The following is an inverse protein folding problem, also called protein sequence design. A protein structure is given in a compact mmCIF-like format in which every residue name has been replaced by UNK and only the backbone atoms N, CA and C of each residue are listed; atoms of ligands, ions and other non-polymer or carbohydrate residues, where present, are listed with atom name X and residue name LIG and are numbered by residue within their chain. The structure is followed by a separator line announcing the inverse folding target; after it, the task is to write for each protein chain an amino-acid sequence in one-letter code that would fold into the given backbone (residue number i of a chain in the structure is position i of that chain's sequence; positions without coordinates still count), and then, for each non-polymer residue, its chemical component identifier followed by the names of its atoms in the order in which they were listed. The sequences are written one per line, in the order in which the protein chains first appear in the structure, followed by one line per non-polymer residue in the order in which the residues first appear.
data_IF_818572247541
#
_entry.id   IF_818572247541
#
_cell.length_a   1.000
_cell.length_b   1.000
_cell.length_c   1.000
_cell.angle_alpha   90.00
_cell.angle_beta   90.00
_cell.angle_gamma   90.00
#
_symmetry.space_group_name_H-M   'P 1'
#
loop_
_entity.id
_entity.type
_entity.pdbx_description
1 polymer ?
#
# COMPACT_ATOMS: atom_id res chain seq x y z
N UNK A 1 -74.90 22.89 -27.99
CA UNK A 1 -73.25 21.92 -29.15
C UNK A 1 -72.23 22.41 -27.70
N UNK A 2 -71.67 21.84 -27.59
CA UNK A 2 -70.18 21.90 -26.68
C UNK A 2 -68.94 21.97 -27.50
N UNK A 3 -68.39 22.90 -27.88
CA UNK A 3 -67.14 22.58 -28.23
C UNK A 3 -66.30 23.96 -27.87
N UNK A 4 -66.21 24.27 -27.07
CA UNK A 4 -64.93 25.30 -26.77
C UNK A 4 -63.91 24.99 -25.05
N UNK A 5 -64.11 23.83 -24.72
CA UNK A 5 -63.68 23.81 -23.57
C UNK A 5 -62.56 22.53 -24.02
N UNK A 6 -62.31 22.27 -25.37
CA UNK A 6 -60.85 21.08 -25.58
C UNK A 6 -59.77 21.75 -26.23
N UNK A 7 -59.30 22.95 -25.67
CA UNK A 7 -58.05 23.44 -25.58
C UNK A 7 -56.87 24.21 -25.37
N UNK A 8 -56.76 23.74 -23.69
CA UNK A 8 -55.83 23.87 -22.79
C UNK A 8 -54.92 22.65 -22.45
N UNK A 9 -53.64 22.78 -23.74
CA UNK A 9 -52.71 21.55 -23.15
C UNK A 9 -52.24 21.22 -21.61
N UNK A 10 -52.64 20.93 -20.97
CA UNK A 10 -52.56 20.27 -19.29
C UNK A 10 -50.90 19.90 -19.74
N UNK A 11 -50.06 21.02 -19.51
CA UNK A 11 -48.44 21.20 -19.01
C UNK A 11 -48.48 20.24 -17.89
N UNK A 12 -48.29 19.11 -18.60
CA UNK A 12 -47.73 17.83 -17.34
C UNK A 12 -46.65 18.45 -16.43
N UNK A 13 -46.78 18.83 -15.60
CA UNK A 13 -45.59 19.06 -14.37
C UNK A 13 -45.63 17.83 -13.65
N UNK A 14 -44.32 17.40 -14.20
CA UNK A 14 -44.20 16.35 -14.41
C UNK A 14 -43.06 16.40 -12.28
N UNK A 15 -43.58 16.14 -11.66
CA UNK A 15 -43.17 15.83 -10.36
C UNK A 15 -41.39 15.90 -10.15
N UNK A 16 -41.43 17.02 -9.24
CA UNK A 16 -40.15 17.27 -8.81
C UNK A 16 -39.53 16.36 -7.43
N UNK A 17 -40.25 15.28 -7.14
CA UNK A 17 -40.24 14.18 -6.26
C UNK A 17 -38.97 13.27 -5.98
N UNK A 18 -38.10 13.40 -7.18
CA UNK A 18 -36.72 12.78 -7.35
C UNK A 18 -35.96 13.32 -6.09
N UNK A 19 -35.23 14.06 -6.46
CA UNK A 19 -34.31 14.87 -5.83
C UNK A 19 -34.34 14.97 -4.09
N UNK A 20 -35.80 15.01 -3.49
CA UNK A 20 -35.63 14.86 -1.96
C UNK A 20 -35.69 13.28 -1.53
N UNK A 21 -35.77 12.61 -2.57
CA UNK A 21 -35.75 10.75 -2.22
C UNK A 21 -34.16 10.29 -2.42
N UNK A 22 -33.10 10.90 -3.04
CA UNK A 22 -31.23 11.10 -3.29
C UNK A 22 -31.25 12.17 -2.30
N UNK A 23 -31.38 12.96 -1.42
CA UNK A 23 -30.79 14.00 -0.66
C UNK A 23 -31.40 12.92 1.03
N UNK A 24 -32.44 12.24 1.08
CA UNK A 24 -32.68 11.58 2.32
C UNK A 24 -32.00 10.26 2.52
N UNK A 25 -31.83 9.20 1.17
CA UNK A 25 -30.91 8.04 1.07
C UNK A 25 -29.66 8.18 1.14
N UNK A 26 -29.02 9.63 1.24
CA UNK A 26 -27.57 10.03 1.50
C UNK A 26 -27.39 10.38 2.87
N UNK A 27 -28.38 10.78 3.62
CA UNK A 27 -28.30 11.13 4.96
C UNK A 27 -28.45 9.63 5.48
N UNK A 28 -29.21 8.62 5.37
CA UNK A 28 -29.24 7.69 5.85
C UNK A 28 -27.90 6.77 5.31
N UNK A 29 -26.82 6.88 4.47
CA UNK A 29 -26.16 6.06 4.14
C UNK A 29 -24.69 7.23 5.29
N UNK A 30 -24.68 8.29 4.92
CA UNK A 30 -24.02 9.09 6.57
C UNK A 30 -24.50 8.66 7.40
N UNK A 31 -25.37 8.17 7.88
CA UNK A 31 -26.05 7.99 9.40
C UNK A 31 -25.39 6.83 9.63
N UNK A 32 -25.38 5.79 8.83
CA UNK A 32 -25.23 4.59 8.44
C UNK A 32 -23.53 4.19 8.54
N UNK A 33 -22.70 4.44 8.03
CA UNK A 33 -21.14 4.74 8.16
C UNK A 33 -20.69 6.12 9.40
N UNK A 34 -21.53 6.78 10.08
CA UNK A 34 -21.09 7.08 11.26
C UNK A 34 -21.64 6.37 12.38
N UNK A 35 -22.42 6.17 12.86
CA UNK A 35 -22.62 4.88 13.70
C UNK A 35 -21.85 3.49 13.41
N UNK A 36 -21.09 3.67 12.47
CA UNK A 36 -20.37 1.91 12.38
C UNK A 36 -19.03 2.75 12.65
N UNK A 37 -18.63 4.33 12.48
CA UNK A 37 -17.31 4.64 13.08
C UNK A 37 -17.14 4.73 14.72
N UNK A 38 -18.31 4.79 15.15
CA UNK A 38 -18.49 5.39 16.52
C UNK A 38 -18.18 3.86 17.07
N UNK A 39 -18.80 2.59 16.42
CA UNK A 39 -18.98 1.30 17.15
C UNK A 39 -17.58 0.95 16.97
N UNK A 40 -17.04 1.18 15.82
CA UNK A 40 -15.37 0.35 15.64
C UNK A 40 -14.91 1.49 16.94
N UNK A 41 -14.26 2.40 17.30
CA UNK A 41 -13.68 3.15 18.03
C UNK A 41 -14.40 2.80 19.28
N UNK A 42 -15.43 2.49 19.60
CA UNK A 42 -15.84 1.78 21.05
C UNK A 42 -15.15 0.67 20.96
N UNK A 43 -15.44 -0.75 20.26
CA UNK A 43 -14.71 -1.72 20.13
C UNK A 43 -13.25 -1.83 20.26
N UNK A 44 -12.59 -0.62 19.74
CA UNK A 44 -11.22 -0.92 20.00
C UNK A 44 -10.70 -0.10 21.52
N UNK A 45 -11.56 0.68 21.76
CA UNK A 45 -11.26 1.14 23.20
C UNK A 45 -11.50 -0.18 24.39
N UNK A 46 -12.76 -0.57 23.70
CA UNK A 46 -13.07 -1.87 24.90
C UNK A 46 -11.95 -2.74 25.24
N UNK A 47 -11.40 -2.76 23.66
CA UNK A 47 -10.68 -4.06 23.58
C UNK A 47 -9.10 -3.53 24.25
N UNK A 48 -9.07 -2.25 24.01
CA UNK A 48 -7.33 -1.42 24.52
C UNK A 48 -7.82 -1.64 26.44
N UNK A 49 -8.81 -1.55 26.66
CA UNK A 49 -9.39 -1.56 28.30
C UNK A 49 -9.63 -3.33 28.59
N UNK A 50 -10.08 -3.90 28.08
CA UNK A 50 -9.79 -5.34 28.03
C UNK A 50 -8.02 -6.21 28.24
N UNK A 51 -7.30 -5.60 26.98
CA UNK A 51 -5.88 -5.57 27.59
C UNK A 51 -5.22 -5.29 28.48
N UNK A 52 -5.54 -3.89 28.85
CA UNK A 52 -4.99 -3.39 30.15
C UNK A 52 -5.31 -4.10 31.57
N UNK A 53 -6.46 -4.80 31.38
CA UNK A 53 -7.24 -5.60 32.93
C UNK A 53 -6.48 -7.36 31.87
N UNK A 54 -6.12 -7.27 31.34
CA UNK A 54 -5.56 -8.56 30.83
C UNK A 54 -6.73 -9.70 30.80
N UNK A 55 -7.92 -9.16 30.50
CA UNK A 55 -8.93 -10.17 30.13
C UNK A 55 -8.38 -10.71 28.52
N UNK A 56 -9.35 -11.07 27.67
CA UNK A 56 -9.52 -11.68 26.59
C UNK A 56 -10.35 -10.51 25.67
N UNK A 57 -9.75 -10.01 24.83
CA UNK A 57 -9.83 -8.43 24.32
C UNK A 57 -10.67 -9.29 23.01
N UNK A 58 -12.15 -9.17 22.68
CA UNK A 58 -13.07 -9.99 21.86
C UNK A 58 -13.88 -9.27 21.37
N UNK A 59 -14.02 -7.54 21.72
CA UNK A 59 -14.96 -6.84 20.51
C UNK A 59 -14.81 -5.93 19.55
N UNK A 60 -13.42 -6.22 18.89
CA UNK A 60 -13.09 -5.98 17.65
C UNK A 60 -13.04 -7.61 16.87
N UNK A 61 -13.19 -8.19 17.21
CA UNK A 61 -13.52 -9.73 16.79
C UNK A 61 -15.19 -9.72 17.02
N UNK A 62 -15.86 -9.14 17.38
CA UNK A 62 -17.12 -9.29 17.42
C UNK A 62 -18.22 -8.55 16.35
N UNK A 63 -17.50 -6.91 16.41
CA UNK A 63 -18.01 -6.19 15.38
C UNK A 63 -17.38 -6.29 14.54
N UNK A 64 -16.38 -7.45 13.68
CA UNK A 64 -15.46 -7.67 12.73
C UNK A 64 -16.33 -7.83 11.45
N UNK A 65 -17.61 -8.49 11.17
CA UNK A 65 -18.36 -8.87 10.34
C UNK A 65 -19.29 -8.24 9.72
N UNK A 66 -20.07 -7.22 10.70
CA UNK A 66 -20.76 -6.02 10.25
C UNK A 66 -19.48 -4.49 10.02
N UNK A 67 -18.62 -4.96 10.22
CA UNK A 67 -17.61 -3.79 9.80
C UNK A 67 -17.43 -4.05 8.16
N UNK A 68 -17.01 -5.07 8.29
CA UNK A 68 -16.28 -5.75 6.86
C UNK A 68 -18.14 -6.05 5.91
N UNK A 69 -18.79 -5.90 5.89
CA UNK A 69 -20.54 -5.98 4.89
C UNK A 69 -20.43 -4.64 5.02
N UNK A 70 -20.19 -3.66 5.71
CA UNK A 70 -20.05 -1.87 5.19
C UNK A 70 -19.21 -1.71 4.61
N UNK A 71 -18.03 -2.29 5.09
CA UNK A 71 -16.42 -1.15 4.29
C UNK A 71 -16.51 -2.16 2.47
N UNK A 72 -17.46 -3.65 2.47
CA UNK A 72 -17.60 -3.77 0.97
C UNK A 72 -18.40 -3.14 -0.03
N UNK A 73 -19.46 -2.38 0.46
CA UNK A 73 -20.25 -1.91 0.14
C UNK A 73 -19.39 0.10 -0.70
N UNK A 74 -19.09 -0.46 -2.45
CA UNK A 74 -18.80 0.63 -3.19
C UNK A 74 -19.27 1.72 -2.99
N UNK A 75 -20.88 1.68 -2.52
CA UNK A 75 -21.95 3.20 -2.61
C UNK A 75 -21.69 3.66 -1.72
N UNK A 76 -21.15 3.62 -0.70
CA UNK A 76 -21.11 4.08 0.38
C UNK A 76 -19.68 4.71 0.23
N UNK A 77 -18.74 4.70 -0.68
CA UNK A 77 -17.62 5.61 -0.40
C UNK A 77 -17.42 6.56 -0.69
N UNK A 78 -18.29 7.48 -0.61
CA UNK A 78 -18.35 8.92 -0.28
C UNK A 78 -18.50 9.23 0.83
N UNK A 79 -19.65 8.54 1.46
CA UNK A 79 -19.94 8.92 2.84
C UNK A 79 -18.66 8.42 3.91
N UNK A 80 -18.17 7.21 3.81
CA UNK A 80 -16.73 6.80 4.12
C UNK A 80 -15.62 8.07 4.40
N UNK A 81 -15.34 8.54 2.82
CA UNK A 81 -14.71 9.71 2.77
C UNK A 81 -14.99 10.62 4.25
N UNK A 82 -15.81 11.07 3.79
CA UNK A 82 -16.49 11.85 4.29
C UNK A 82 -16.84 12.25 5.80
N UNK A 83 -17.04 11.15 6.64
CA UNK A 83 -17.02 10.56 7.40
C UNK A 83 -15.67 10.21 8.14
N UNK A 84 -14.74 9.81 7.38
CA UNK A 84 -13.61 9.77 8.00
C UNK A 84 -13.31 8.14 8.43
N UNK A 85 -13.89 6.96 8.00
CA UNK A 85 -14.28 6.06 8.84
C UNK A 85 -12.82 5.29 8.47
N UNK A 86 -11.89 5.34 7.87
CA UNK A 86 -10.50 4.92 7.48
C UNK A 86 -9.91 5.33 8.69
N UNK A 87 -10.09 6.40 9.66
CA UNK A 87 -9.74 6.45 10.68
C UNK A 87 -9.56 5.38 11.80
N UNK A 88 -10.65 4.69 12.06
CA UNK A 88 -11.77 3.42 12.38
C UNK A 88 -10.74 2.41 12.14
N UNK A 89 -10.38 2.42 10.77
CA UNK A 89 -9.88 1.26 10.56
C UNK A 89 -8.14 1.27 10.96
N UNK A 90 -7.56 2.49 10.69
CA UNK A 90 -6.00 2.63 11.04
C UNK A 90 -6.18 2.14 12.73
N UNK A 91 -7.42 2.43 13.88
CA UNK A 91 -7.55 2.21 15.11
C UNK A 91 -7.02 0.67 15.08
N UNK A 92 -8.04 -0.30 14.26
CA UNK A 92 -8.06 -1.40 14.48
C UNK A 92 -6.79 -2.09 14.28
N UNK A 93 -5.90 -1.17 13.38
CA UNK A 93 -4.72 -1.70 12.62
C UNK A 93 -3.40 -1.44 13.69
N UNK A 94 -3.58 -0.35 14.45
CA UNK A 94 -2.72 0.13 15.53
C UNK A 94 -1.99 -1.39 16.70
N UNK A 95 -0.67 -1.46 16.58
CA UNK A 95 -0.18 -2.37 17.58
C UNK A 95 -1.05 -1.75 18.82
N UNK A 96 -1.78 -3.01 19.80
CA UNK A 96 -1.98 -2.25 20.99
C UNK A 96 -0.80 -1.60 22.08
N UNK A 97 -1.10 -1.31 22.97
CA UNK A 97 -0.08 -0.69 24.10
C UNK A 97 1.04 -1.74 24.88
N UNK A 98 0.66 -3.23 24.93
CA UNK A 98 1.58 -4.41 24.92
C UNK A 98 2.25 -4.55 23.53
N UNK A 99 2.31 -3.60 22.39
CA UNK A 99 3.24 -4.02 21.47
C UNK A 99 2.59 -5.65 20.68
N UNK A 100 1.48 -5.78 21.27
CA UNK A 100 0.64 -6.82 20.42
C UNK A 100 0.12 -6.33 19.27
N UNK A 101 0.23 -7.26 17.95
CA UNK A 101 -0.43 -6.87 16.80
C UNK A 101 -2.34 -7.09 17.05
N UNK A 102 -2.55 -6.70 16.26
CA UNK A 102 -4.57 -6.93 16.53
C UNK A 102 -4.72 -8.60 16.11
N UNK A 103 -5.78 -9.12 16.15
CA UNK A 103 -5.70 -10.94 15.73
C UNK A 103 -5.56 -10.91 14.28
N UNK A 104 -5.04 -12.07 14.09
CA UNK A 104 -4.62 -12.36 12.58
C UNK A 104 -5.93 -12.13 12.08
N UNK A 105 -6.84 -12.81 12.31
CA UNK A 105 -8.55 -12.56 11.52
C UNK A 105 -9.04 -10.70 10.78
N UNK A 106 -8.38 -10.30 11.99
CA UNK A 106 -8.50 -8.87 11.75
C UNK A 106 -7.94 -8.60 10.54
N UNK A 107 -6.74 -8.38 10.76
CA UNK A 107 -5.58 -8.55 9.45
C UNK A 107 -5.82 -8.93 8.22
N UNK A 108 -6.31 -10.32 7.89
CA UNK A 108 -6.61 -11.09 6.92
C UNK A 108 -7.65 -10.44 6.63
N UNK A 109 -8.96 -10.00 6.90
CA UNK A 109 -9.83 -9.27 6.58
C UNK A 109 -9.30 -7.62 5.49
N UNK A 110 -8.81 -6.88 6.76
CA UNK A 110 -8.75 -5.46 6.28
C UNK A 110 -7.66 -5.56 4.92
N UNK A 111 -6.99 -5.99 4.76
CA UNK A 111 -5.72 -5.59 3.71
C UNK A 111 -5.88 -5.66 2.56
N UNK A 112 -7.16 -7.27 2.21
CA UNK A 112 -7.16 -7.22 0.60
C UNK A 112 -8.77 -6.33 0.47
N UNK A 113 -9.35 -5.77 1.36
CA UNK A 113 -10.35 -5.04 1.33
C UNK A 113 -9.99 -3.45 0.88
N UNK A 114 -8.72 -3.34 1.35
CA UNK A 114 -7.72 -1.96 1.32
C UNK A 114 -7.38 -1.77 -0.16
N UNK A 115 -7.31 -2.80 -0.58
CA UNK A 115 -6.60 -3.52 -2.32
C UNK A 115 -7.46 -2.78 -3.00
N UNK A 116 -8.93 -3.19 -3.37
CA UNK A 116 -9.99 -2.73 -3.56
C UNK A 116 -10.58 -1.62 -3.50
N UNK A 117 -10.47 -0.66 -2.56
CA UNK A 117 -10.86 0.74 -2.21
C UNK A 117 -10.01 1.73 -3.54
N UNK A 118 -10.21 1.64 -4.38
CA UNK A 118 -9.65 2.53 -5.27
C UNK A 118 -10.24 4.44 -5.25
N UNK A 119 -10.91 4.45 -4.36
CA UNK A 119 -11.19 6.06 -4.02
C UNK A 119 -10.34 6.24 -3.01
N UNK A 120 -9.33 5.55 -2.20
CA UNK A 120 -8.12 6.13 -1.33
C UNK A 120 -7.36 6.59 -1.89
N UNK A 121 -7.01 8.03 -2.03
CA UNK A 121 -5.98 8.94 -2.84
C UNK A 121 -5.53 9.61 -1.70
N UNK A 122 -4.47 10.58 -1.99
CA UNK A 122 -3.70 11.06 -0.86
C UNK A 122 -3.94 12.08 0.30
N UNK A 123 -5.32 12.73 0.06
CA UNK A 123 -6.08 13.46 0.90
C UNK A 123 -6.67 12.52 2.22
N UNK A 124 -7.30 11.68 1.52
CA UNK A 124 -7.89 10.48 2.62
C UNK A 124 -7.31 9.89 3.02
N UNK A 125 -5.94 9.35 2.73
CA UNK A 125 -4.33 8.71 3.27
C UNK A 125 -4.15 10.41 4.49
N UNK A 126 -3.77 10.80 4.58
CA UNK A 126 -3.20 12.30 5.11
C UNK A 126 -4.68 12.20 6.40
N UNK A 127 -5.78 12.62 6.00
CA UNK A 127 -6.90 12.50 7.07
C UNK A 127 -7.07 11.89 8.01
N UNK A 128 -7.02 10.55 7.43
CA UNK A 128 -7.15 9.20 7.83
C UNK A 128 -5.71 8.37 8.79
N UNK A 129 -4.56 9.05 8.45
CA UNK A 129 -3.41 8.88 9.21
C UNK A 129 -3.11 7.26 8.33
N UNK A 130 -4.20 6.50 7.67
CA UNK A 130 -3.48 5.01 6.79
C UNK A 130 -2.48 4.67 6.95
N UNK A 131 -1.82 5.66 5.76
CA UNK A 131 -0.64 5.02 5.50
C UNK A 131 0.85 4.78 6.08
N UNK A 132 0.61 5.96 7.39
CA UNK A 132 1.77 5.40 8.56
C UNK A 132 1.53 3.59 9.08
N UNK A 133 0.34 3.64 9.49
CA UNK A 133 -0.05 2.28 10.45
C UNK A 133 0.21 0.99 8.74
N UNK A 134 -0.23 1.64 7.42
CA UNK A 134 0.47 0.29 6.80
C UNK A 134 2.06 0.01 6.65
N UNK A 135 2.37 1.89 6.29
CA UNK A 135 4.19 1.37 6.30
C UNK A 135 4.67 0.36 7.53
N UNK A 136 3.95 0.49 8.91
CA UNK A 136 4.47 -0.42 9.91
C UNK A 136 4.48 -1.72 9.86
N UNK A 137 3.47 -2.24 8.88
CA UNK A 137 2.93 -3.35 8.80
C UNK A 137 4.43 -3.95 7.58
N UNK A 138 4.64 -3.03 6.81
CA UNK A 138 5.11 -3.66 5.93
C UNK A 138 6.88 -3.65 6.49
N UNK A 139 7.49 -3.57 7.61
CA UNK A 139 8.72 -3.53 8.54
C UNK A 139 8.25 -4.30 9.08
N UNK A 140 7.15 -5.18 10.36
CA UNK A 140 6.84 -5.54 11.34
C UNK A 140 7.28 -7.05 10.87
N UNK A 141 8.32 -7.81 11.53
CA UNK A 141 8.71 -9.24 12.01
C UNK A 141 7.76 -9.96 12.16
N UNK A 142 6.54 -9.82 12.80
CA UNK A 142 5.47 -10.23 13.70
C UNK A 142 4.48 -10.34 12.71
N UNK A 143 4.18 -9.73 11.42
CA UNK A 143 3.36 -9.73 10.19
C UNK A 143 3.72 -11.12 9.54
N UNK A 144 2.50 -11.69 9.13
CA UNK A 144 2.51 -12.92 7.91
C UNK A 144 3.34 -12.30 6.87
N UNK A 145 4.02 -13.27 5.92
CA UNK A 145 4.52 -12.82 4.68
C UNK A 145 3.85 -12.29 3.32
N UNK A 146 2.38 -13.16 3.32
CA UNK A 146 1.02 -12.56 2.45
C UNK A 146 0.37 -11.14 3.17
N UNK A 147 0.02 -10.87 4.45
CA UNK A 147 -0.10 -9.31 4.85
C UNK A 147 0.99 -8.47 4.44
N UNK A 148 2.39 -8.70 4.82
CA UNK A 148 3.10 -8.20 4.79
C UNK A 148 3.29 -7.66 3.27
N UNK A 149 3.24 -8.54 1.73
CA UNK A 149 3.33 -7.91 0.95
C UNK A 149 2.12 -7.47 0.42
N UNK A 150 1.29 -7.49 1.04
CA UNK A 150 -0.24 -6.78 0.25
C UNK A 150 -0.16 -5.41 0.84
N UNK A 151 0.69 -5.13 1.96
CA UNK A 151 0.86 -4.45 2.43
C UNK A 151 2.11 -3.11 1.94
N UNK A 152 2.95 -3.73 1.51
CA UNK A 152 4.01 -3.42 0.05
C UNK A 152 3.41 -2.94 -0.90
N UNK A 153 2.45 -3.67 -1.44
CA UNK A 153 1.75 -3.45 -2.79
C UNK A 153 1.10 -1.94 -2.16
N UNK A 154 0.03 -2.07 -1.52
CA UNK A 154 -0.44 -0.86 -1.25
C UNK A 154 0.26 0.51 -0.82
N UNK A 155 1.48 0.18 -0.44
CA UNK A 155 2.51 1.52 0.13
C UNK A 155 2.43 2.11 -0.97
N UNK A 156 3.35 1.08 -2.18
CA UNK A 156 3.68 1.31 -3.39
C UNK A 156 2.73 2.12 -4.50
N UNK A 157 1.42 1.60 -4.17
CA UNK A 157 0.21 2.41 -5.56
C UNK A 157 -0.46 4.09 -4.40
N UNK A 158 -0.52 3.55 -3.05
CA UNK A 158 -1.00 4.97 -2.29
C UNK A 158 0.21 6.30 -2.56
N UNK A 159 1.82 5.54 -2.52
CA UNK A 159 3.28 6.55 -3.00
C UNK A 159 3.08 6.78 -4.32
N UNK A 160 2.91 6.08 -5.47
CA UNK A 160 3.09 7.01 -6.49
C UNK A 160 2.56 8.25 -6.91
N UNK A 161 1.46 8.37 -6.88
CA UNK A 161 1.36 9.86 -7.33
C UNK A 161 1.79 10.88 -5.96
N UNK A 162 2.44 11.13 -4.93
CA UNK A 162 2.76 11.93 -4.52
C UNK A 162 4.88 11.41 -5.13
N UNK A 163 5.28 10.36 -5.23
CA UNK A 163 6.36 10.40 -5.62
C UNK A 163 7.00 10.73 -7.02
N UNK A 164 5.72 11.06 -7.96
CA UNK A 164 5.54 11.12 -9.65
C UNK A 164 6.22 9.65 -10.43
N UNK A 165 6.21 8.52 -9.87
CA UNK A 165 6.54 7.23 -9.96
C UNK A 165 5.78 6.38 -11.14
N UNK A 166 5.83 6.22 -12.09
CA UNK A 166 4.77 5.59 -13.18
C UNK A 166 4.70 4.18 -12.86
N UNK A 167 3.62 3.60 -12.85
CA UNK A 167 3.58 2.19 -12.39
C UNK A 167 3.96 1.19 -13.51
N UNK A 168 4.03 1.60 -14.89
CA UNK A 168 5.17 0.89 -15.68
C UNK A 168 6.31 -0.08 -15.17
N UNK A 169 6.31 -1.24 -15.34
CA UNK A 169 7.19 -1.83 -15.09
C UNK A 169 8.76 -1.40 -15.80
N UNK A 170 8.46 -1.16 -16.98
CA UNK A 170 9.20 -0.36 -17.81
C UNK A 170 9.84 0.58 -17.34
N UNK A 171 9.11 1.47 -16.46
CA UNK A 171 10.03 2.88 -16.07
C UNK A 171 10.63 2.39 -14.42
N UNK A 172 11.08 1.17 -14.24
CA UNK A 172 11.08 1.03 -12.75
C UNK A 172 12.96 1.30 -12.83
N UNK A 173 13.68 2.22 -12.33
CA UNK A 173 14.55 2.26 -12.30
C UNK A 173 15.39 1.48 -11.52
N UNK A 174 16.30 0.46 -11.80
CA UNK A 174 16.62 -0.78 -11.04
C UNK A 174 17.93 -0.20 -10.82
N UNK A 175 19.14 0.41 -9.47
CA UNK A 175 19.73 0.62 -9.22
C UNK A 175 20.62 -0.38 -9.98
N UNK A 176 21.63 0.10 -10.99
CA UNK A 176 22.99 -0.59 -11.64
C UNK A 176 24.37 -0.86 -10.92
N UNK A 177 25.02 -2.08 -10.24
CA UNK A 177 26.17 -1.76 -10.13
C UNK A 177 27.42 -1.05 -10.30
N UNK A 178 27.38 0.02 -9.15
CA UNK A 178 28.70 0.69 -9.85
C UNK A 178 29.89 0.37 -10.16
N UNK A 179 30.75 1.05 -10.94
CA UNK A 179 32.04 0.29 -11.22
C UNK A 179 33.25 1.00 -10.47
N UNK A 180 33.37 0.14 -9.13
CA UNK A 180 34.62 0.44 -8.36
C UNK A 180 35.55 0.08 -9.28
N UNK A 181 35.82 0.96 -10.28
CA UNK A 181 37.21 0.85 -11.09
C UNK A 181 37.75 2.24 -11.74
N UNK A 182 38.27 1.92 -10.14
CA UNK A 182 39.69 3.35 -9.97
C UNK A 182 40.31 2.94 -8.61
N UNK A 183 41.49 2.14 -8.82
CA UNK A 183 42.18 2.38 -7.30
C UNK A 183 42.11 2.21 -5.78
N UNK A 184 41.60 0.91 -5.41
CA UNK A 184 41.90 0.27 -4.36
C UNK A 184 41.30 -0.88 -4.20
N UNK A 185 41.47 -1.70 -4.34
CA UNK A 185 40.56 -3.42 -3.95
C UNK A 185 40.31 -3.40 -2.56
N UNK A 186 39.32 -2.97 -2.54
CA UNK A 186 38.50 -3.22 -1.01
C UNK A 186 37.23 -2.70 -1.27
N UNK A 187 36.52 -3.87 -1.80
CA UNK A 187 35.08 -4.09 -0.89
C UNK A 187 33.74 -5.25 -1.46
N UNK A 188 34.16 -5.69 -2.67
CA UNK A 188 33.04 -6.51 -2.91
C UNK A 188 33.78 -7.28 -3.90
N UNK A 189 35.22 -7.93 -3.31
CA UNK A 189 35.74 -9.61 -3.82
C UNK A 189 34.84 -10.19 -2.82
N UNK A 190 34.19 -11.38 -3.19
CA UNK A 190 33.83 -12.15 -2.12
C UNK A 190 35.24 -12.26 -0.98
N UNK A 191 34.64 -12.87 0.22
CA UNK A 191 35.71 -12.61 1.46
C UNK A 191 36.73 -13.51 1.48
N UNK A 192 37.85 -12.82 1.38
CA UNK A 192 39.45 -13.38 1.42
C UNK A 192 39.36 -14.37 1.93
N UNK A 193 39.63 -15.59 1.02
CA UNK A 193 39.87 -17.10 2.24
C UNK A 193 40.60 -16.69 3.06
N UNK A 194 41.39 -16.00 3.68
CA UNK A 194 42.27 -15.66 4.68
C UNK A 194 40.70 -14.98 5.88
N UNK A 195 40.02 -14.27 5.83
CA UNK A 195 39.44 -13.65 6.13
C UNK A 195 37.89 -14.88 6.81
N UNK A 196 37.39 -15.69 5.93
CA UNK A 196 36.55 -16.63 6.25
C UNK A 196 37.54 -17.61 6.98
N UNK A 197 38.39 -18.05 6.78
CA UNK A 197 39.33 -19.14 7.61
C UNK A 197 39.47 -18.14 9.34
N UNK A 198 39.78 -17.06 9.11
CA UNK A 198 39.93 -16.10 10.24
C UNK A 198 38.63 -16.83 11.34
N UNK A 199 37.58 -15.95 10.46
CA UNK A 199 36.17 -16.50 11.34
C UNK A 199 36.00 -17.90 11.32
N UNK A 200 36.05 -18.93 11.00
CA UNK A 200 36.21 -20.41 11.19
C UNK A 200 36.59 -20.42 12.00
N UNK A 201 38.22 -19.59 11.92
CA UNK A 201 38.88 -20.23 13.44
C UNK A 201 38.50 -19.71 15.14
N UNK A 202 38.09 -18.42 14.77
CA UNK A 202 36.86 -18.04 15.90
C UNK A 202 36.29 -18.85 16.60
N UNK A 203 35.33 -18.96 15.40
CA UNK A 203 33.74 -20.11 15.78
C UNK A 203 34.29 -21.56 16.28
N UNK A 204 35.53 -21.91 16.10
CA UNK A 204 36.20 -22.99 16.35
C UNK A 204 36.63 -22.99 17.79
N UNK A 205 36.73 -22.18 18.49
CA UNK A 205 37.04 -21.86 19.78
C UNK A 205 35.94 -22.27 20.93
N UNK A 206 34.83 -22.67 20.51
CA UNK A 206 33.80 -23.10 21.31
C UNK A 206 32.42 -23.77 21.25
N UNK A 207 33.75 -25.20 20.15
CA UNK A 207 32.95 -26.41 20.09
C UNK A 207 33.12 -27.25 20.99
N UNK A 208 31.98 -27.96 21.19
CA UNK A 208 32.16 -29.07 22.06
C UNK A 208 32.40 -30.62 20.98
N UNK A 209 31.93 -30.73 19.91
CA UNK A 209 32.41 -31.39 18.90
C UNK A 209 33.27 -30.83 17.59
N UNK A 210 34.58 -31.54 17.11
CA UNK A 210 35.80 -30.92 17.07
C UNK A 210 35.53 -31.50 15.34
N UNK A 211 34.65 -32.33 14.68
CA UNK A 211 34.47 -33.22 13.96
C UNK A 211 33.17 -32.97 12.88
N UNK A 212 32.27 -31.84 13.25
CA UNK A 212 31.01 -31.54 12.62
C UNK A 212 31.42 -30.43 11.35
N UNK A 213 31.13 -31.12 9.94
CA UNK A 213 31.43 -30.18 9.01
C UNK A 213 29.39 -29.43 8.91
N UNK A 214 29.95 -28.21 8.70
CA UNK A 214 29.24 -27.60 8.62
C UNK A 214 28.23 -27.61 7.10
N UNK A 215 26.85 -27.06 6.86
CA UNK A 215 26.60 -27.12 5.57
C UNK A 215 26.45 -25.52 4.98
N UNK A 216 27.05 -25.36 4.10
CA UNK A 216 26.73 -23.76 3.27
C UNK A 216 25.58 -23.55 3.23
N UNK A 217 24.88 -22.75 4.33
CA UNK A 217 23.17 -22.13 3.86
C UNK A 217 23.19 -21.40 2.87
N UNK A 218 22.54 -21.77 1.71
CA UNK A 218 21.95 -20.55 0.85
C UNK A 218 21.11 -19.46 1.33
N UNK A 219 21.57 -18.53 1.35
CA UNK A 219 21.35 -16.70 1.62
C UNK A 219 20.69 -16.31 0.35
N UNK A 220 19.70 -16.90 -0.03
CA UNK A 220 18.82 -16.01 -1.23
C UNK A 220 18.38 -14.61 -1.12
N UNK A 221 19.56 -13.60 -1.10
CA UNK A 221 19.67 -12.49 -1.08
C UNK A 221 17.96 -11.90 -1.74
N UNK A 222 17.78 -10.91 -1.47
CA UNK A 222 16.68 -10.06 -2.66
C UNK A 222 17.61 -9.42 -3.59
N UNK A 223 17.78 -9.58 -4.90
CA UNK A 223 18.92 -9.07 -5.88
C UNK A 223 17.96 -7.75 -6.53
N UNK A 224 18.57 -7.03 -5.42
CA UNK A 224 18.36 -5.07 -5.68
C UNK A 224 18.47 -4.23 -6.81
N UNK A 225 20.06 -4.88 -7.01
CA UNK A 225 20.94 -4.35 -7.60
C UNK A 225 21.06 -5.36 -9.36
N UNK A 226 20.96 -4.49 -10.67
CA UNK A 226 21.14 -5.00 -11.59
C UNK A 226 22.67 -5.59 -11.94
N UNK A 227 23.22 -6.58 -12.07
CA UNK A 227 24.29 -6.46 -12.87
C UNK A 227 24.76 -5.85 -13.78
N UNK A 228 25.98 -5.20 -13.88
CA UNK A 228 26.50 -4.59 -15.42
C UNK A 228 26.76 -5.83 -16.65
N UNK A 229 26.10 -5.78 -17.66
CA UNK A 229 27.41 -6.98 -18.55
C UNK A 229 28.41 -6.26 -19.17
N UNK A 230 29.66 -6.28 -18.39
CA UNK A 230 30.64 -6.37 -18.63
C UNK A 230 31.20 -6.20 -20.22
N UNK A 231 31.35 -4.98 -20.92
CA UNK A 231 31.97 -4.59 -22.27
C UNK A 231 32.66 -5.73 -23.04
N UNK A 232 33.68 -6.65 -22.43
CA UNK A 232 34.05 -7.52 -23.15
C UNK A 232 33.07 -8.67 -23.57
N UNK A 233 32.14 -8.99 -22.92
CA UNK A 233 31.14 -9.95 -22.81
C UNK A 233 30.00 -9.97 -23.82
N UNK A 234 30.19 -9.68 -24.84
CA UNK A 234 29.29 -9.69 -25.70
C UNK A 234 27.93 -8.50 -25.72
N UNK A 235 28.02 -7.63 -26.14
CA UNK A 235 26.90 -6.34 -26.47
C UNK A 235 26.20 -7.43 -27.15
N UNK A 236 25.36 -8.08 -26.91
CA UNK A 236 24.50 -8.58 -27.61
C UNK A 236 23.09 -7.87 -28.02
N UNK A 237 22.95 -7.03 -27.86
CA UNK A 237 21.27 -6.05 -28.50
C UNK A 237 21.37 -4.70 -27.98
N UNK A 238 22.43 -3.95 -29.30
CA UNK A 238 22.47 -2.35 -29.31
C UNK A 238 21.12 -2.08 -30.24
N UNK A 239 19.85 -2.65 -30.01
CA UNK A 239 18.63 -2.10 -30.46
C UNK A 239 18.08 -1.92 -29.37
N UNK A 240 18.00 -2.68 -28.01
CA UNK A 240 17.49 -1.85 -26.85
C UNK A 240 18.17 -0.81 -26.13
N UNK A 241 18.86 -0.92 -26.45
CA UNK A 241 20.19 0.51 -25.52
C UNK A 241 19.27 1.77 -26.83
N UNK A 242 19.70 1.60 -28.22
CA UNK A 242 19.07 3.00 -29.17
C UNK A 242 17.56 2.98 -29.01
N UNK A 243 17.03 2.30 -28.95
CA UNK A 243 15.45 1.99 -28.02
C UNK A 243 15.20 3.09 -26.53
N UNK A 244 15.98 2.51 -25.77
CA UNK A 244 15.69 3.10 -24.70
C UNK A 244 16.38 5.06 -24.54
N UNK A 245 17.13 5.09 -25.74
CA UNK A 245 17.47 6.15 -25.76
C UNK A 245 16.80 7.29 -26.90
N UNK A 246 15.98 6.49 -27.57
CA UNK A 246 15.39 6.94 -28.83
C UNK A 246 14.20 7.76 -27.66
N UNK A 247 13.66 6.74 -26.74
CA UNK A 247 12.40 7.13 -25.87
C UNK A 247 12.68 7.98 -25.11
N UNK A 248 14.31 8.26 -24.25
CA UNK A 248 14.42 9.50 -23.40
C UNK A 248 14.57 10.69 -24.22
N UNK A 249 14.95 10.90 -25.33
CA UNK A 249 14.82 11.97 -26.23
C UNK A 249 13.34 12.05 -26.35
N UNK A 250 12.60 11.48 -26.67
CA UNK A 250 10.83 11.68 -27.23
C UNK A 250 10.57 12.00 -25.48
N UNK A 251 10.72 11.49 -24.08
CA UNK A 251 10.05 11.85 -23.28
C UNK A 251 10.62 13.27 -22.78
N UNK A 252 12.04 13.69 -23.20
CA UNK A 252 12.42 15.45 -22.79
C UNK A 252 11.77 16.02 -23.51
N UNK A 253 11.69 16.09 -24.80
CA UNK A 253 10.73 16.75 -25.50
C UNK A 253 9.60 16.88 -25.22
N UNK A 254 8.56 15.97 -24.84
CA UNK A 254 7.71 15.96 -24.72
C UNK A 254 7.44 17.03 -23.57
N UNK A 255 8.39 16.77 -22.28
CA UNK A 255 8.68 17.58 -21.29
C UNK A 255 9.01 19.07 -21.33
N UNK A 256 9.97 19.47 -22.38
CA UNK A 256 10.40 20.60 -22.88
C UNK A 256 8.87 21.15 -23.55
N UNK A 257 7.83 20.46 -24.29
CA UNK A 257 7.02 21.05 -25.00
C UNK A 257 5.78 21.54 -23.38
N UNK A 258 5.42 20.11 -22.84
CA UNK A 258 4.87 21.02 -21.54
C UNK A 258 5.09 21.85 -20.94
N UNK A 259 6.45 22.18 -20.54
CA UNK A 259 6.59 23.32 -19.97
C UNK A 259 6.73 24.76 -20.83
N UNK A 260 6.80 24.54 -22.06
CA UNK A 260 6.81 25.76 -22.86
C UNK A 260 5.27 26.12 -22.93
N UNK A 261 4.49 25.31 -22.64
CA UNK A 261 2.67 25.28 -23.58
C UNK A 261 2.12 26.31 -21.88
N UNK A 262 2.98 25.81 -20.63
CA UNK A 262 2.39 26.32 -19.41
C UNK A 262 3.11 27.62 -19.19
N UNK A 263 4.17 28.24 -20.08
CA UNK A 263 4.72 29.20 -19.94
C UNK A 263 3.88 30.39 -20.51
N UNK A 264 3.35 29.98 -21.59
CA UNK A 264 2.55 31.02 -22.71
C UNK A 264 1.06 31.44 -22.86
N UNK A 265 0.58 30.44 -21.46
CA UNK A 265 -0.92 31.09 -21.28
C UNK A 265 -0.78 31.90 -19.58
#
# INVERSE_FOLDING_TARGET
MQFDAILKPKKSSRPKKRKNNDEVLDSFADDEVARLREAMNNAADEDIRSNHDKIPATAKLRLLPEAMETLRKASLAQSMIDNNLLEGVKRWLEPLPDRSLPALNIQREFFPILKKMEFIDSAVLKESGLGRIVVFYTKCKRVTPDIARTASELVSTWSRPIIKRSASYRDRIVPVARDDGDANGGRFGGEKLGAILARAKESEKGRVRKNAVTVPQSELGNYTVAPRANANLMRANTSVDVDVERRRKNAERLRALTRKVAMRG
#
